data_IF_672119300041
#
_entry.id   IF_672119300041
#
_cell.length_a   1.000
_cell.length_b   1.000
_cell.length_c   1.000
_cell.angle_alpha   90.00
_cell.angle_beta   90.00
_cell.angle_gamma   90.00
#
_symmetry.space_group_name_H-M   'P 1'
#
loop_
_entity.id
_entity.type
_entity.pdbx_description
1 polymer ?
#
# COMPACT_ATOMS: atom_id res chain seq x y z
N UNK A 1 -3.25 7.75 37.35
CA UNK A 1 -4.55 7.67 37.08
C UNK A 1 -4.97 8.03 35.78
N UNK A 2 -3.01 8.32 34.68
CA UNK A 2 -3.46 8.93 33.27
C UNK A 2 -2.57 8.18 32.56
N UNK A 3 -2.55 6.60 32.52
CA UNK A 3 -2.13 5.48 31.70
C UNK A 3 -2.89 4.44 31.04
N UNK A 4 -4.33 4.72 31.03
CA UNK A 4 -5.31 3.93 30.32
C UNK A 4 -6.10 4.74 28.93
N UNK A 5 -5.79 4.96 28.20
CA UNK A 5 -6.85 5.31 27.10
C UNK A 5 -5.82 5.08 25.93
N UNK A 6 -4.83 4.10 25.76
CA UNK A 6 -5.40 3.04 24.38
C UNK A 6 -6.14 2.92 24.52
N UNK A 7 -7.08 3.43 23.80
CA UNK A 7 -8.65 3.15 23.03
C UNK A 7 -8.43 1.98 22.36
N UNK A 8 -9.15 0.82 22.61
CA UNK A 8 -9.61 -0.29 21.82
C UNK A 8 -10.52 0.30 20.44
N UNK A 9 -9.79 0.97 19.41
CA UNK A 9 -10.43 1.28 18.46
C UNK A 9 -11.37 0.24 17.74
N UNK A 10 -12.22 -0.40 18.35
CA UNK A 10 -12.78 -1.79 17.50
C UNK A 10 -13.59 -1.05 16.00
N UNK A 11 -11.94 -0.96 15.08
CA UNK A 11 -12.61 -0.41 13.22
C UNK A 11 -13.51 -2.01 12.92
N UNK A 12 -13.96 -1.72 12.14
CA UNK A 12 -14.60 -2.28 11.21
C UNK A 12 -13.98 -2.37 9.91
N UNK A 13 -13.10 -3.43 11.13
CA UNK A 13 -11.70 -4.40 9.95
C UNK A 13 -12.48 -4.89 8.22
N UNK A 14 -12.59 -4.58 7.25
CA UNK A 14 -13.51 -5.09 5.81
C UNK A 14 -11.64 -5.47 5.40
N UNK A 15 -11.96 -6.78 5.32
CA UNK A 15 -10.57 -7.24 4.39
C UNK A 15 -11.70 -7.48 2.40
N UNK A 16 -11.04 -6.55 1.47
CA UNK A 16 -11.05 -6.61 0.38
C UNK A 16 -10.43 -7.49 -0.42
N UNK A 17 -11.10 -8.50 -1.47
CA UNK A 17 -10.39 -9.23 -2.42
C UNK A 17 -10.48 -8.18 -3.83
N UNK A 18 -9.20 -7.97 -4.35
CA UNK A 18 -8.67 -7.56 -5.58
C UNK A 18 -8.84 -8.75 -6.57
N UNK A 19 -9.30 -9.38 -7.80
CA UNK A 19 -9.13 -9.89 -8.98
C UNK A 19 -8.30 -9.29 -9.94
N UNK A 20 -7.20 -8.93 -10.81
CA UNK A 20 -6.62 -8.37 -11.55
C UNK A 20 -6.61 -9.52 -12.68
N UNK A 21 -7.26 -9.38 -14.24
CA UNK A 21 -7.12 -10.45 -14.79
C UNK A 21 -6.63 -9.78 -16.36
N UNK A 22 -5.44 -10.44 -16.47
CA UNK A 22 -5.40 -10.20 -18.32
C UNK A 22 -6.00 -10.59 -19.21
N UNK A 23 -6.66 -10.34 -20.02
CA UNK A 23 -7.38 -11.30 -21.15
C UNK A 23 -6.84 -12.17 -22.32
N UNK A 24 -5.57 -11.25 -22.08
CA UNK A 24 -4.32 -11.50 -23.54
C UNK A 24 -4.20 -12.76 -23.30
N UNK A 25 -2.86 -12.78 -22.30
CA UNK A 25 -2.17 -13.87 -21.56
C UNK A 25 -3.16 -15.03 -20.98
N UNK A 26 -4.17 -14.35 -20.38
CA UNK A 26 -5.10 -15.20 -19.29
C UNK A 26 -5.05 -15.42 -18.19
N UNK A 27 -3.44 -14.49 -17.57
CA UNK A 27 -3.17 -14.54 -16.42
C UNK A 27 -3.78 -14.06 -15.18
N UNK A 28 -3.95 -13.98 -13.83
CA UNK A 28 -4.78 -13.24 -13.15
C UNK A 28 -3.77 -13.24 -11.74
N UNK A 29 -4.02 -11.75 -11.17
CA UNK A 29 -3.39 -11.81 -9.61
C UNK A 29 -4.65 -10.62 -8.61
N UNK A 30 -4.27 -11.95 -7.69
CA UNK A 30 -5.28 -11.64 -6.38
C UNK A 30 -4.74 -11.18 -5.52
N UNK A 31 -4.91 -9.69 -5.08
CA UNK A 31 -4.77 -9.39 -3.44
C UNK A 31 -5.60 -8.63 -3.06
N UNK A 32 -4.82 -8.98 -1.29
CA UNK A 32 -6.12 -9.12 -0.49
C UNK A 32 -5.92 -7.57 0.11
N UNK A 33 -6.56 -6.69 0.59
CA UNK A 33 -6.64 -5.48 0.96
C UNK A 33 -7.41 -5.12 2.40
N UNK A 34 -6.67 -4.66 3.52
CA UNK A 34 -7.76 -4.44 4.82
C UNK A 34 -7.95 -3.11 4.87
N UNK A 35 -9.26 -2.47 5.03
CA UNK A 35 -9.29 -1.25 4.73
C UNK A 35 -10.46 -0.65 6.09
N UNK A 36 -10.23 0.20 6.83
CA UNK A 36 -10.90 0.66 7.96
C UNK A 36 -11.92 1.88 7.35
N UNK A 37 -12.67 1.67 7.33
CA UNK A 37 -14.16 2.12 6.95
C UNK A 37 -14.57 4.18 7.66
N UNK A 38 -14.20 3.39 9.23
CA UNK A 38 -14.74 4.66 9.84
C UNK A 38 -13.26 5.58 10.19
N UNK A 39 -12.25 5.73 9.15
CA UNK A 39 -10.86 6.12 10.06
C UNK A 39 -10.38 7.62 9.15
N UNK A 40 -9.42 8.18 9.47
CA UNK A 40 -8.86 9.07 8.78
C UNK A 40 -8.81 8.44 7.14
N UNK A 41 -8.91 9.35 6.02
CA UNK A 41 -8.70 9.43 4.77
C UNK A 41 -7.49 8.64 3.82
N UNK A 42 -6.97 8.20 4.90
CA UNK A 42 -5.82 7.15 4.07
C UNK A 42 -6.08 6.02 4.60
N UNK A 43 -7.46 5.57 5.58
CA UNK A 43 -7.35 4.01 5.74
C UNK A 43 -8.01 3.11 4.43
N UNK A 44 -8.56 4.11 3.71
CA UNK A 44 -10.04 3.22 2.87
C UNK A 44 -9.40 2.61 1.56
N UNK A 45 -9.86 2.19 0.68
CA UNK A 45 -9.42 2.14 -0.44
C UNK A 45 -10.16 3.06 -1.38
N UNK A 46 -9.38 3.94 -2.01
CA UNK A 46 -10.00 5.10 -3.01
C UNK A 46 -10.46 4.86 -4.50
N UNK A 47 -11.13 4.54 -5.40
CA UNK A 47 -11.72 4.49 -6.02
C UNK A 47 -10.55 4.32 -7.69
N UNK A 48 -9.53 4.93 -7.42
CA UNK A 48 -8.26 5.46 -8.42
C UNK A 48 -7.31 4.39 -8.35
N UNK A 49 -7.56 3.49 -6.93
CA UNK A 49 -6.36 2.81 -6.28
C UNK A 49 -6.46 1.06 -7.41
N UNK A 50 -7.52 0.96 -7.16
CA UNK A 50 -8.36 -0.28 -8.25
C UNK A 50 -7.40 0.10 -9.61
N UNK A 51 -8.15 0.87 -10.40
CA UNK A 51 -7.86 1.32 -11.43
C UNK A 51 -6.07 1.52 -11.98
N UNK A 52 -5.56 1.94 -11.10
CA UNK A 52 -3.67 1.94 -11.02
C UNK A 52 -3.45 0.37 -10.98
N UNK A 53 -3.90 0.03 -10.21
CA UNK A 53 -3.79 -1.33 -9.85
C UNK A 53 -3.82 -2.51 -11.25
N UNK A 54 -4.91 -2.15 -11.63
CA UNK A 54 -5.36 -2.97 -12.76
C UNK A 54 -4.31 -2.43 -14.25
N UNK A 55 -3.97 -1.03 -14.51
CA UNK A 55 -3.12 -0.93 -15.30
C UNK A 55 -1.71 -0.91 -14.95
N UNK A 56 -1.35 -1.51 -14.04
CA UNK A 56 0.05 -1.86 -13.34
C UNK A 56 0.35 -3.30 -13.59
N UNK A 57 -0.81 -4.02 -13.23
CA UNK A 57 -0.83 -5.61 -13.60
C UNK A 57 -1.25 -5.44 -15.34
N UNK A 58 -1.82 -5.31 -16.26
CA UNK A 58 -1.89 -5.09 -17.39
C UNK A 58 -0.31 -4.50 -18.18
N UNK A 59 0.35 -4.02 -17.41
CA UNK A 59 1.69 -3.12 -17.87
C UNK A 59 3.04 -3.96 -17.12
N UNK A 60 3.20 -5.13 -16.43
CA UNK A 60 3.89 -5.47 -15.72
C UNK A 60 4.93 -5.86 -15.60
N UNK A 61 5.53 -6.07 -17.01
CA UNK A 61 6.50 -5.61 -17.71
C UNK A 61 7.40 -4.71 -17.83
N UNK A 62 6.96 -3.25 -17.71
CA UNK A 62 7.31 -2.51 -17.41
C UNK A 62 7.78 -1.90 -15.82
N UNK A 63 7.20 -2.41 -14.99
CA UNK A 63 7.47 -2.29 -13.61
C UNK A 63 8.63 -3.52 -13.43
N UNK A 64 8.67 -4.92 -13.52
CA UNK A 64 9.32 -5.86 -13.29
C UNK A 64 11.11 -5.43 -13.30
N UNK A 65 11.38 -5.65 -11.92
CA UNK A 65 12.85 -5.75 -11.77
C UNK A 65 13.40 -4.01 -11.35
N UNK A 66 12.33 -2.88 -11.73
CA UNK A 66 12.49 -1.71 -11.54
C UNK A 66 12.29 -0.99 -9.75
N UNK A 67 12.96 -0.17 -9.32
CA UNK A 67 12.75 0.13 -8.18
C UNK A 67 11.59 1.47 -8.29
N UNK A 68 10.79 1.42 -7.39
CA UNK A 68 9.62 1.80 -7.37
C UNK A 68 8.94 2.58 -6.16
N UNK A 69 8.71 3.92 -5.78
CA UNK A 69 8.63 4.25 -4.66
C UNK A 69 7.04 4.97 -5.01
N UNK A 70 6.25 4.48 -4.40
CA UNK A 70 4.42 4.84 -4.03
C UNK A 70 4.57 5.65 -2.89
N UNK A 71 3.83 7.31 -3.66
CA UNK A 71 3.48 8.42 -2.45
C UNK A 71 2.24 8.40 -2.34
N UNK A 72 2.01 8.20 -1.22
CA UNK A 72 0.76 8.80 -1.17
C UNK A 72 -0.28 6.95 -1.08
N UNK A 73 0.49 6.49 -0.60
CA UNK A 73 0.16 4.35 -0.66
C UNK A 73 -1.11 4.17 -0.02
N UNK A 74 -1.85 4.90 1.12
CA UNK A 74 -2.85 4.14 2.19
C UNK A 74 -2.49 2.97 2.44
N UNK A 75 -4.22 2.65 1.62
CA UNK A 75 -3.98 0.88 2.07
C UNK A 75 -2.95 0.72 0.91
N UNK A 76 -1.83 0.60 0.16
CA UNK A 76 -1.58 0.22 -0.48
C UNK A 76 -1.94 -1.06 -1.81
N UNK A 77 -2.44 -0.58 -2.60
CA UNK A 77 -3.18 -1.73 -3.32
C UNK A 77 -2.20 -1.87 -4.60
N UNK A 78 -2.13 -0.74 -5.24
CA UNK A 78 -1.29 -0.42 -6.49
C UNK A 78 0.42 -0.91 -6.24
N UNK A 79 1.01 -0.37 -4.94
CA UNK A 79 2.51 -0.82 -4.98
C UNK A 79 2.48 -2.21 -4.42
N UNK A 80 0.94 -2.68 -3.98
CA UNK A 80 1.53 -4.32 -3.26
C UNK A 80 1.90 -5.28 -4.60
N UNK A 81 0.22 -4.67 -6.13
CA UNK A 81 0.33 -5.56 -7.50
C UNK A 81 1.59 -4.92 -8.11
N UNK A 82 2.14 -3.93 -8.07
CA UNK A 82 4.06 -4.02 -8.39
C UNK A 82 4.85 -4.79 -7.91
N UNK A 83 4.71 -4.79 -6.44
CA UNK A 83 5.62 -5.57 -6.02
C UNK A 83 5.60 -7.29 -6.33
N UNK A 84 4.23 -7.56 -5.99
CA UNK A 84 3.48 -9.05 -6.95
C UNK A 84 4.31 -9.09 -8.37
N UNK A 85 4.45 -7.97 -9.15
CA UNK A 85 4.43 -7.92 -10.25
C UNK A 85 6.26 -7.98 -10.45
N UNK A 86 7.18 -7.76 -9.37
CA UNK A 86 8.24 -7.93 -9.54
C UNK A 86 9.52 -7.09 -9.29
N UNK A 87 8.34 -5.99 -9.30
CA UNK A 87 9.47 -4.65 -8.66
C UNK A 87 9.58 -4.44 -7.46
N UNK A 88 11.00 -3.78 -7.05
CA UNK A 88 11.28 -3.43 -5.86
C UNK A 88 10.96 -2.30 -5.44
N UNK A 89 9.62 -2.22 -4.30
CA UNK A 89 9.01 -1.15 -4.03
C UNK A 89 9.12 -0.95 -2.42
N UNK A 90 8.80 0.48 -2.67
CA UNK A 90 8.79 1.35 -1.61
C UNK A 90 7.60 2.07 -1.52
N UNK A 91 6.79 1.48 -0.22
CA UNK A 91 5.05 1.78 0.06
C UNK A 91 5.29 3.54 0.99
N UNK A 92 4.73 4.61 0.25
CA UNK A 92 5.01 5.91 1.58
C UNK A 92 3.92 6.66 1.49
N UNK A 93 3.56 7.11 2.54
CA UNK A 93 2.93 7.93 3.26
C UNK A 93 3.33 8.86 4.54
N UNK A 94 2.45 10.24 4.66
CA UNK A 94 2.00 11.38 5.44
C UNK A 94 3.09 10.36 6.89
N UNK A 95 4.00 11.08 7.23
CA UNK A 95 4.80 10.32 8.36
C UNK A 95 4.10 10.90 9.49
N UNK A 96 3.17 11.89 9.47
CA UNK A 96 2.33 12.12 11.04
C UNK A 96 1.35 10.85 11.22
N UNK A 97 0.85 10.43 10.09
CA UNK A 97 -0.01 9.50 10.22
C UNK A 97 0.03 8.31 10.39
N UNK A 98 0.65 7.67 11.54
CA UNK A 98 1.19 6.10 11.92
C UNK A 98 0.38 5.15 11.27
N UNK A 99 -1.01 5.45 11.59
CA UNK A 99 -1.78 4.57 11.16
C UNK A 99 -1.65 3.92 9.70
N UNK A 100 -1.39 5.08 8.55
CA UNK A 100 -1.26 4.78 7.13
C UNK A 100 -0.08 4.03 7.01
N UNK A 101 0.70 4.13 7.88
CA UNK A 101 2.33 3.30 7.39
C UNK A 101 1.82 2.29 8.56
N UNK A 102 1.31 1.94 9.47
CA UNK A 102 0.80 -0.05 9.75
C UNK A 102 0.08 0.12 9.05
N UNK A 103 -0.98 0.14 8.28
CA UNK A 103 -2.16 -0.21 7.22
C UNK A 103 -1.15 -1.01 5.86
N UNK A 104 -0.36 0.26 5.58
CA UNK A 104 0.76 -0.76 4.46
C UNK A 104 1.66 -1.67 4.95
N UNK A 105 2.01 -1.84 5.86
CA UNK A 105 2.64 -2.81 6.45
C UNK A 105 1.65 -4.52 6.78
N UNK A 106 0.40 -4.13 7.29
CA UNK A 106 -0.63 -5.04 7.32
C UNK A 106 -0.67 -5.73 5.77
N UNK A 107 -1.49 -4.72 4.91
CA UNK A 107 -1.84 -5.39 4.05
C UNK A 107 -0.56 -6.16 3.42
N UNK A 108 1.18 -5.59 3.02
CA UNK A 108 2.05 -6.00 2.39
C UNK A 108 2.23 -7.23 3.29
N UNK A 109 1.91 -7.22 4.30
CA UNK A 109 2.01 -8.91 4.75
C UNK A 109 1.04 -10.17 4.77
N UNK A 110 -0.42 -9.02 4.48
CA UNK A 110 -1.46 -9.81 4.32
C UNK A 110 -1.12 -10.80 2.78
N UNK A 111 -0.19 -9.90 1.63
CA UNK A 111 0.34 -10.33 0.48
C UNK A 111 1.53 -11.23 0.31
N UNK A 112 2.11 -11.48 1.32
CA UNK A 112 2.96 -12.13 1.41
C UNK A 112 4.50 -11.50 1.14
N UNK A 113 4.54 -10.17 1.35
CA UNK A 113 5.34 -9.02 1.12
C UNK A 113 6.14 -8.12 2.41
N UNK A 114 6.32 -9.16 3.76
CA UNK A 114 6.29 -8.85 4.22
C UNK A 114 8.04 -8.23 4.93
N UNK A 115 8.77 -8.09 3.68
CA UNK A 115 10.26 -7.14 3.67
C UNK A 115 9.91 -6.03 2.87
N UNK A 116 9.11 -5.40 2.62
CA UNK A 116 8.93 -4.32 1.59
C UNK A 116 9.23 -3.05 2.08
N UNK A 117 9.51 -2.34 2.23
CA UNK A 117 10.57 -1.10 2.54
C UNK A 117 9.58 -0.03 2.49
N UNK A 118 8.85 0.14 3.79
CA UNK A 118 7.73 1.26 4.20
C UNK A 118 8.83 2.52 4.62
N UNK A 119 8.27 3.86 4.44
CA UNK A 119 8.82 5.05 4.49
C UNK A 119 8.36 6.01 4.59
N UNK A 120 7.97 6.70 6.25
CA UNK A 120 7.16 7.95 5.86
C UNK A 120 7.74 9.29 4.98
N UNK A 121 6.99 9.81 4.06
CA UNK A 121 7.36 10.61 3.23
C UNK A 121 5.58 11.96 2.98
N UNK A 122 6.10 12.39 4.22
CA UNK A 122 5.35 14.09 3.52
C UNK A 122 5.37 15.32 2.36
N UNK A 123 4.52 15.16 1.82
CA UNK A 123 4.72 16.27 0.81
C UNK A 123 5.22 17.82 1.18
N UNK A 124 6.12 17.90 0.13
CA UNK A 124 7.00 19.11 0.22
C UNK A 124 8.01 19.30 1.54
N UNK A 125 8.10 18.05 1.99
CA UNK A 125 9.35 17.88 2.90
C UNK A 125 10.68 17.41 2.76
N UNK A 126 11.38 17.85 2.37
CA UNK A 126 12.87 17.27 2.22
C UNK A 126 13.41 16.42 3.28
N UNK A 127 13.12 15.31 3.37
CA UNK A 127 14.05 14.39 4.56
C UNK A 127 15.37 13.62 4.31
N UNK A 128 15.94 13.48 5.20
CA UNK A 128 17.49 12.51 4.53
C UNK A 128 16.95 11.25 4.75
N UNK A 129 16.08 10.87 5.17
CA UNK A 129 15.47 8.99 4.96
C UNK A 129 15.23 9.74 3.01
N UNK A 130 14.23 10.49 2.84
CA UNK A 130 13.99 10.53 1.43
C UNK A 130 15.52 10.62 0.23
N UNK A 131 16.60 11.72 1.23
CA UNK A 131 17.23 11.33 0.10
C UNK A 131 18.46 10.68 0.21
N UNK A 132 18.51 9.01 0.69
CA UNK A 132 19.02 8.22 0.95
C UNK A 132 18.38 7.07 0.25
N UNK A 133 17.25 7.43 -0.38
CA UNK A 133 16.74 6.01 -1.22
C UNK A 133 17.58 5.69 -2.28
N UNK A 134 17.54 4.15 -2.45
CA UNK A 134 18.22 3.27 -3.38
C UNK A 134 18.41 3.81 -4.88
#
# INVERSE_FOLDING_TARGET
LLQKKHDNMNFSDSDRQFTFHDKITHDSLTVKIQEITDADYGLYIWPCAPVLAQYIWLNRNKVRGKSIIEIGAGTSLPGIVAAKCGAKVILSDRSSLKNCLHICHQNAKLNDLGDISILGVTWGQVTPALMRLP
#
